data_IF_274910926402
#
_entry.id   IF_274910926402
#
_cell.length_a   1.000
_cell.length_b   1.000
_cell.length_c   1.000
_cell.angle_alpha   90.00
_cell.angle_beta   90.00
_cell.angle_gamma   90.00
#
_symmetry.space_group_name_H-M   'P 1'
#
loop_
_entity.id
_entity.type
_entity.pdbx_description
1 polymer ?
#
# COMPACT_ATOMS: atom_id res chain seq x y z
N UNK A 1 73.74 -85.78 21.94
CA UNK A 1 73.57 -85.81 23.07
C UNK A 1 72.29 -84.30 23.02
N UNK A 2 71.45 -84.91 23.86
CA UNK A 2 69.76 -84.22 23.82
C UNK A 2 69.73 -83.28 22.21
N UNK A 3 68.79 -84.18 21.66
CA UNK A 3 67.23 -84.29 21.92
C UNK A 3 66.72 -83.11 21.17
N UNK A 4 65.99 -83.19 20.45
CA UNK A 4 64.34 -83.14 19.93
C UNK A 4 63.87 -81.58 20.15
N UNK A 5 64.09 -80.65 19.29
CA UNK A 5 62.59 -80.77 17.49
C UNK A 5 61.15 -80.95 18.33
N UNK A 6 60.02 -80.43 17.63
CA UNK A 6 59.99 -79.14 16.89
C UNK A 6 58.69 -78.18 16.74
N UNK A 7 58.24 -77.35 16.10
CA UNK A 7 57.00 -77.25 15.43
C UNK A 7 56.66 -75.37 15.93
N UNK A 8 56.74 -74.93 14.80
CA UNK A 8 55.71 -73.73 14.32
C UNK A 8 54.41 -74.31 15.06
N UNK A 9 53.58 -73.41 15.34
CA UNK A 9 51.80 -73.29 14.58
C UNK A 9 51.45 -71.87 15.19
N UNK A 10 50.77 -71.11 14.18
CA UNK A 10 49.73 -69.62 15.01
C UNK A 10 48.46 -70.55 14.64
N UNK A 11 47.53 -69.68 15.70
CA UNK A 11 47.00 -68.71 15.22
C UNK A 11 46.56 -67.91 16.74
N UNK A 12 45.81 -66.85 16.77
CA UNK A 12 44.57 -66.46 17.12
C UNK A 12 44.30 -64.79 16.90
N UNK A 13 42.97 -64.39 16.00
CA UNK A 13 42.45 -62.98 16.50
C UNK A 13 41.92 -62.80 17.72
N UNK A 14 42.28 -62.06 18.70
CA UNK A 14 41.15 -61.82 20.06
C UNK A 14 39.65 -61.37 19.66
N UNK A 15 38.94 -62.53 19.78
CA UNK A 15 37.35 -62.10 19.65
C UNK A 15 37.03 -61.67 21.01
N UNK A 16 36.77 -60.10 21.25
CA UNK A 16 36.14 -59.47 22.48
C UNK A 16 34.97 -60.23 22.36
N UNK A 17 34.59 -60.94 22.96
CA UNK A 17 33.63 -61.80 23.81
C UNK A 17 32.52 -60.24 24.59
N UNK A 18 31.42 -60.16 23.76
CA UNK A 18 30.21 -59.50 24.60
C UNK A 18 29.71 -59.80 25.47
N UNK A 19 30.52 -59.91 27.02
CA UNK A 19 29.33 -60.52 27.66
C UNK A 19 28.46 -59.22 28.10
N UNK A 20 27.13 -59.85 27.79
CA UNK A 20 25.84 -59.46 27.82
C UNK A 20 25.68 -59.47 29.74
N UNK A 21 25.61 -58.42 30.23
CA UNK A 21 25.47 -58.30 31.66
C UNK A 21 24.13 -58.83 32.18
N UNK A 22 23.83 -59.66 33.38
CA UNK A 22 22.43 -59.97 32.96
C UNK A 22 21.43 -58.21 34.32
N UNK A 23 20.84 -57.71 33.52
CA UNK A 23 20.00 -56.56 33.69
C UNK A 23 18.74 -56.90 34.66
N UNK A 24 18.40 -58.12 35.03
CA UNK A 24 17.29 -58.72 34.90
C UNK A 24 16.87 -59.96 36.36
N UNK A 25 17.71 -59.61 36.98
CA UNK A 25 18.25 -60.44 38.47
C UNK A 25 18.67 -59.18 39.40
N UNK A 26 18.49 -58.65 39.71
CA UNK A 26 18.91 -58.55 41.30
C UNK A 26 17.52 -57.60 42.04
N UNK A 27 17.29 -58.63 43.05
CA UNK A 27 15.93 -58.13 43.47
C UNK A 27 16.44 -57.27 44.96
N UNK A 28 17.61 -57.09 45.04
CA UNK A 28 17.79 -55.67 46.44
C UNK A 28 17.08 -54.56 45.15
N UNK A 29 17.14 -54.11 43.77
CA UNK A 29 16.88 -53.20 43.45
C UNK A 29 15.77 -52.60 43.06
N UNK A 30 14.63 -52.74 43.61
CA UNK A 30 13.20 -52.34 43.40
C UNK A 30 12.99 -51.42 42.83
N UNK A 31 13.69 -50.18 43.72
CA UNK A 31 13.84 -48.13 43.95
C UNK A 31 14.39 -47.70 42.58
N UNK A 32 15.22 -49.12 42.16
CA UNK A 32 16.37 -48.65 41.02
C UNK A 32 15.34 -48.76 39.63
N UNK A 33 14.53 -49.97 39.50
CA UNK A 33 13.51 -50.04 38.66
C UNK A 33 12.55 -48.78 38.44
N UNK A 34 11.79 -48.59 39.73
CA UNK A 34 10.84 -47.86 39.68
C UNK A 34 11.26 -46.33 39.30
N UNK A 35 12.12 -45.79 40.05
CA UNK A 35 12.72 -44.78 39.62
C UNK A 35 13.42 -44.22 38.32
N UNK A 36 13.76 -45.54 37.68
CA UNK A 36 14.05 -45.56 36.18
C UNK A 36 12.64 -45.74 34.98
N UNK A 37 11.69 -46.07 35.74
CA UNK A 37 10.36 -45.65 34.82
C UNK A 37 9.87 -44.38 35.12
N UNK A 38 9.72 -43.85 36.01
CA UNK A 38 9.15 -42.71 36.27
C UNK A 38 10.09 -41.45 35.76
N UNK A 39 11.58 -41.90 35.63
CA UNK A 39 12.48 -40.65 34.52
C UNK A 39 12.08 -40.94 33.16
N UNK A 40 12.32 -42.16 32.64
CA UNK A 40 11.72 -42.50 31.78
C UNK A 40 10.01 -42.48 31.20
N UNK A 41 9.26 -42.24 32.15
CA UNK A 41 8.06 -41.66 31.44
C UNK A 41 8.34 -40.00 31.68
N UNK A 42 9.18 -39.19 32.67
CA UNK A 42 9.38 -37.86 32.74
C UNK A 42 9.48 -37.27 31.24
N UNK A 43 10.83 -38.06 30.69
CA UNK A 43 11.26 -38.04 29.84
C UNK A 43 10.97 -38.01 28.04
N UNK A 44 9.59 -39.45 28.60
CA UNK A 44 8.62 -38.97 27.32
C UNK A 44 7.75 -37.87 27.57
N UNK A 45 7.59 -37.73 28.46
CA UNK A 45 6.60 -36.54 28.23
C UNK A 45 6.80 -35.11 27.85
N UNK A 46 8.49 -34.88 28.53
CA UNK A 46 9.29 -33.68 27.85
C UNK A 46 9.82 -33.72 26.64
N UNK A 47 9.62 -34.84 25.91
CA UNK A 47 10.00 -35.12 24.46
C UNK A 47 8.47 -34.90 23.38
N UNK A 48 7.99 -35.22 24.20
CA UNK A 48 6.54 -34.97 23.71
C UNK A 48 5.81 -34.32 23.30
N UNK A 49 6.02 -33.43 24.34
CA UNK A 49 5.37 -32.03 24.24
C UNK A 49 6.62 -31.09 23.12
N UNK A 50 7.93 -31.90 23.30
CA UNK A 50 8.56 -30.93 22.27
C UNK A 50 8.51 -31.30 20.78
N UNK A 51 8.35 -32.80 20.84
CA UNK A 51 8.35 -33.10 19.22
C UNK A 51 6.43 -32.77 18.90
N UNK A 52 5.45 -32.58 19.73
CA UNK A 52 4.18 -32.52 18.84
C UNK A 52 4.14 -30.54 19.27
N UNK A 53 4.88 -29.70 19.97
CA UNK A 53 4.99 -28.66 19.94
C UNK A 53 5.16 -28.22 18.39
N UNK A 54 6.26 -28.66 17.89
CA UNK A 54 7.33 -28.81 16.71
C UNK A 54 6.53 -28.91 15.60
N UNK A 55 5.60 -30.10 16.21
CA UNK A 55 4.66 -30.40 14.59
C UNK A 55 3.22 -29.87 14.33
N UNK A 56 3.27 -28.84 15.38
CA UNK A 56 2.27 -28.43 15.81
C UNK A 56 2.55 -26.59 14.92
N UNK A 57 3.72 -25.95 15.18
CA UNK A 57 4.56 -25.22 14.68
C UNK A 57 4.71 -25.21 12.74
N UNK A 58 4.71 -26.57 12.30
CA UNK A 58 4.94 -27.00 11.54
C UNK A 58 3.74 -26.48 10.28
N UNK A 59 2.56 -27.42 11.02
CA UNK A 59 1.42 -27.56 10.69
C UNK A 59 0.25 -25.65 10.06
N UNK A 60 1.09 -25.04 11.27
CA UNK A 60 0.40 -24.13 11.53
C UNK A 60 1.25 -22.65 10.13
N UNK A 61 2.50 -22.93 9.90
CA UNK A 61 3.24 -22.68 9.24
C UNK A 61 2.48 -22.80 7.42
N UNK A 62 2.48 -24.12 7.10
CA UNK A 62 1.35 -24.64 5.88
C UNK A 62 -0.26 -24.19 5.95
N UNK A 63 -0.74 -23.96 7.34
CA UNK A 63 -2.09 -23.46 7.18
C UNK A 63 -1.66 -21.91 6.43
N UNK A 64 -0.52 -21.49 7.16
CA UNK A 64 -0.53 -19.84 6.76
C UNK A 64 0.09 -19.56 5.40
N UNK A 65 0.60 -20.37 4.37
CA UNK A 65 1.22 -20.49 3.64
C UNK A 65 -0.27 -20.35 2.23
N UNK A 66 -1.59 -21.40 2.63
CA UNK A 66 -2.73 -21.40 2.28
C UNK A 66 -3.46 -20.47 2.60
N UNK A 67 -3.07 -19.97 3.68
CA UNK A 67 -4.29 -18.14 4.29
C UNK A 67 -3.97 -17.28 3.39
N UNK A 68 -2.39 -17.05 3.29
CA UNK A 68 -1.98 -16.16 2.61
C UNK A 68 -1.97 -16.20 0.91
N UNK A 69 -1.79 -17.43 0.23
CA UNK A 69 -2.54 -17.67 -1.14
C UNK A 69 -3.94 -17.42 -1.19
N UNK A 70 -4.47 -18.10 -0.51
CA UNK A 70 -6.14 -17.57 -0.41
C UNK A 70 -6.47 -15.98 -0.43
N UNK A 71 -5.82 -15.39 0.11
CA UNK A 71 -6.56 -13.75 0.40
C UNK A 71 -5.61 -13.22 -0.40
N UNK A 72 -4.60 -13.52 -0.93
CA UNK A 72 -4.16 -13.27 -2.31
C UNK A 72 -4.96 -13.10 -3.31
N UNK A 73 -5.55 -14.80 -3.59
CA UNK A 73 -6.21 -14.61 -4.94
C UNK A 73 -7.58 -13.68 -4.42
N UNK A 74 -8.16 -14.03 -3.69
CA UNK A 74 -9.68 -13.04 -3.32
C UNK A 74 -9.25 -11.72 -3.43
N UNK A 75 -8.42 -11.33 -3.52
CA UNK A 75 -7.96 -9.89 -3.52
C UNK A 75 -7.99 -9.36 -5.20
N UNK A 76 -7.61 -10.45 -5.84
CA UNK A 76 -7.19 -9.75 -7.21
C UNK A 76 -8.98 -9.45 -7.96
N UNK A 77 -10.27 -9.97 -7.44
CA UNK A 77 -11.33 -10.14 -7.93
C UNK A 77 -11.52 -9.22 -7.32
N UNK A 78 -11.55 -8.45 -6.70
CA UNK A 78 -12.10 -7.06 -6.09
C UNK A 78 -12.35 -5.68 -7.12
N UNK A 79 -13.34 -5.21 -6.81
CA UNK A 79 -14.51 -5.73 -6.13
C UNK A 79 -15.52 -6.20 -6.52
N UNK A 80 -15.36 -7.48 -7.04
CA UNK A 80 -16.77 -8.15 -6.91
C UNK A 80 -16.15 -8.96 -5.72
N UNK A 81 -16.79 -9.19 -4.77
CA UNK A 81 -17.25 -9.52 -3.37
C UNK A 81 -17.34 -11.41 -3.62
N UNK A 82 -18.26 -11.76 -4.73
CA UNK A 82 -18.77 -13.31 -4.66
C UNK A 82 -17.78 -13.35 -5.30
N UNK A 83 -17.12 -12.99 -6.65
CA UNK A 83 -15.71 -13.67 -7.15
C UNK A 83 -14.90 -13.85 -6.07
N UNK A 84 -14.43 -12.68 -5.63
CA UNK A 84 -13.39 -12.78 -4.41
C UNK A 84 -13.47 -14.24 -3.07
N UNK A 85 -14.60 -14.29 -2.79
CA UNK A 85 -14.95 -15.51 -1.72
C UNK A 85 -14.88 -16.75 -2.64
N UNK A 86 -15.22 -17.17 -3.64
CA UNK A 86 -14.70 -18.48 -4.65
C UNK A 86 -13.50 -18.41 -4.81
N UNK A 87 -12.64 -17.55 -5.20
CA UNK A 87 -11.12 -17.84 -5.66
C UNK A 87 -10.43 -17.95 -4.16
N UNK A 88 -10.56 -17.36 -2.89
CA UNK A 88 -10.01 -17.80 -1.62
C UNK A 88 -10.19 -18.83 -1.54
N UNK A 89 -11.62 -20.01 -1.94
CA UNK A 89 -12.05 -20.98 -1.18
C UNK A 89 -11.19 -21.61 -2.79
N UNK A 90 -10.94 -21.50 -4.24
CA UNK A 90 -10.31 -22.34 -4.71
C UNK A 90 -8.53 -22.34 -4.24
N UNK A 91 -8.11 -21.34 -3.81
CA UNK A 91 -6.90 -21.14 -3.48
C UNK A 91 -6.55 -21.88 -2.42
N UNK A 92 -7.25 -21.86 -1.15
CA UNK A 92 -7.07 -22.27 -0.42
C UNK A 92 -6.94 -24.21 -0.36
N UNK A 93 -8.24 -24.81 -0.86
CA UNK A 93 -8.06 -25.84 -1.56
C UNK A 93 -7.04 -26.74 -2.87
N UNK A 94 -6.75 -25.42 -3.36
CA UNK A 94 -4.89 -25.84 -4.22
C UNK A 94 -4.03 -26.02 -3.17
N UNK A 95 -3.70 -25.27 -1.83
CA UNK A 95 -2.82 -25.00 -1.70
C UNK A 95 -2.95 -26.14 -0.09
N UNK A 96 -3.93 -26.70 0.05
CA UNK A 96 -4.25 -27.87 1.07
C UNK A 96 -4.37 -29.06 0.16
N UNK A 97 -3.65 -29.95 -0.35
CA UNK A 97 -3.95 -30.95 -1.15
C UNK A 97 -4.02 -31.91 -0.29
N UNK A 98 -4.13 -32.01 1.08
CA UNK A 98 -4.21 -33.60 1.97
C UNK A 98 -5.88 -33.15 2.28
N UNK A 99 -6.41 -31.90 2.03
CA UNK A 99 -7.58 -31.83 2.58
C UNK A 99 -8.02 -31.47 3.66
N UNK A 100 -6.95 -31.08 4.44
CA UNK A 100 -7.10 -30.98 6.27
C UNK A 100 -7.75 -29.49 6.45
N UNK A 101 -8.28 -28.78 6.17
CA UNK A 101 -8.82 -27.53 6.02
C UNK A 101 -10.31 -27.28 6.29
N UNK A 102 -10.55 -27.12 6.91
CA UNK A 102 -12.74 -26.41 6.54
C UNK A 102 -12.70 -25.58 5.71
N UNK A 103 -12.71 -25.32 4.43
CA UNK A 103 -12.63 -24.49 3.94
C UNK A 103 -14.08 -23.85 3.16
N UNK A 104 -15.18 -22.88 4.03
CA UNK A 104 -16.03 -22.32 3.74
C UNK A 104 -16.28 -20.42 3.25
N UNK A 105 -17.54 -20.34 2.85
CA UNK A 105 -17.47 -19.13 3.06
C UNK A 105 -17.35 -18.07 3.90
N UNK A 106 -17.85 -18.42 5.17
CA UNK A 106 -17.60 -18.12 6.82
C UNK A 106 -16.21 -18.05 6.89
N UNK A 107 -15.21 -18.51 6.17
CA UNK A 107 -13.46 -18.18 6.32
C UNK A 107 -13.36 -16.89 5.81
N UNK A 108 -14.12 -16.28 4.95
CA UNK A 108 -13.97 -15.43 4.27
C UNK A 108 -14.14 -13.95 4.32
N UNK A 109 -13.82 -12.71 4.51
CA UNK A 109 -14.63 -11.69 5.08
C UNK A 109 -14.06 -10.53 4.12
N UNK A 110 -14.88 -9.81 3.33
CA UNK A 110 -14.32 -8.75 2.62
C UNK A 110 -14.83 -7.45 3.76
N UNK A 111 -14.13 -6.53 3.23
CA UNK A 111 -14.12 -5.20 4.00
C UNK A 111 -13.13 -4.35 3.56
N UNK A 112 -12.44 -3.48 4.28
CA UNK A 112 -11.49 -2.12 4.33
C UNK A 112 -10.26 -2.24 5.14
N UNK A 113 -9.23 -2.22 4.93
CA UNK A 113 -7.95 -2.24 5.52
C UNK A 113 -8.05 -0.69 5.54
N UNK A 114 -7.59 -0.37 6.94
CA UNK A 114 -7.40 0.88 6.94
C UNK A 114 -5.54 1.35 7.46
N UNK A 115 -5.05 1.89 6.23
CA UNK A 115 -3.61 1.72 6.46
C UNK A 115 -2.81 2.80 7.93
N UNK A 116 -3.61 3.99 8.11
CA UNK A 116 -3.19 4.43 9.08
C UNK A 116 -2.79 4.26 10.18
N UNK A 117 -4.29 3.20 10.70
CA UNK A 117 -4.13 2.80 11.68
C UNK A 117 -3.71 1.55 12.23
N UNK A 118 -3.71 0.82 11.16
CA UNK A 118 -3.25 -0.98 10.53
C UNK A 118 -4.37 -1.91 11.42
N UNK A 119 -5.58 -1.51 10.68
CA UNK A 119 -6.88 -1.92 11.51
C UNK A 119 -7.89 -2.54 10.11
N UNK A 120 -8.42 -3.70 10.05
CA UNK A 120 -9.31 -4.38 9.28
C UNK A 120 -10.74 -3.90 10.12
N UNK A 121 -11.14 -3.41 8.91
CA UNK A 121 -12.62 -3.28 8.86
C UNK A 121 -13.95 -3.92 7.99
N UNK A 122 -13.97 -5.32 8.69
CA UNK A 122 -14.99 -6.15 8.20
C UNK A 122 -16.06 -5.56 7.26
N UNK A 123 -16.47 -5.70 5.97
CA UNK A 123 -17.63 -4.80 5.66
C UNK A 123 -17.35 -3.19 5.12
N UNK A 124 -16.07 -3.00 5.30
CA UNK A 124 -15.44 -1.61 5.15
C UNK A 124 -15.79 -0.90 3.69
N UNK A 125 -16.12 0.60 3.25
CA UNK A 125 -16.36 0.68 2.29
C UNK A 125 -15.43 2.07 2.09
N UNK A 126 -14.65 2.03 0.65
CA UNK A 126 -14.70 1.52 -0.09
C UNK A 126 -13.74 0.11 0.43
N UNK A 127 -14.33 -1.31 -0.60
CA UNK A 127 -13.96 -2.23 0.01
C UNK A 127 -12.39 -2.48 -0.62
N UNK A 128 -11.39 -2.60 -0.19
CA UNK A 128 -10.00 -3.18 -0.02
C UNK A 128 -9.36 -3.88 0.05
N UNK A 129 -9.72 -4.89 0.70
CA UNK A 129 -8.96 -5.65 1.50
C UNK A 129 -10.25 -7.02 1.82
N UNK A 130 -9.67 -8.28 2.18
CA UNK A 130 -10.07 -9.50 2.36
C UNK A 130 -9.35 -9.95 3.50
N UNK A 131 -10.23 -10.32 4.61
CA UNK A 131 -9.56 -11.12 5.59
C UNK A 131 -9.54 -12.80 5.24
N UNK A 132 -9.10 -13.68 5.38
CA UNK A 132 -9.08 -15.20 5.58
C UNK A 132 -9.13 -15.80 6.83
N UNK A 133 -9.52 -16.88 7.04
CA UNK A 133 -9.34 -17.29 8.03
C UNK A 133 -9.66 -19.06 8.38
N UNK A 134 -8.60 -19.62 7.96
CA UNK A 134 -8.55 -20.77 8.03
C UNK A 134 -8.11 -21.70 9.35
N UNK A 135 -8.76 -22.72 9.78
CA UNK A 135 -8.71 -23.55 10.98
C UNK A 135 -8.68 -24.96 10.77
N UNK A 136 -8.15 -25.43 11.89
CA UNK A 136 -7.83 -26.94 12.18
C UNK A 136 -8.30 -27.18 12.81
N UNK A 137 -9.99 -27.48 13.57
CA UNK A 137 -10.51 -27.71 14.91
C UNK A 137 -11.71 -28.74 14.94
N UNK A 138 -11.72 -29.13 15.91
CA UNK A 138 -12.82 -29.73 15.89
C UNK A 138 -12.71 -31.23 16.05
N UNK A 139 -14.05 -32.15 16.06
CA UNK A 139 -13.65 -33.70 16.60
C UNK A 139 -13.55 -34.64 15.04
N UNK A 140 -13.58 -34.04 14.01
CA UNK A 140 -13.96 -35.47 12.83
C UNK A 140 -13.05 -35.31 12.05
N UNK A 141 -11.67 -34.78 11.56
CA UNK A 141 -10.78 -35.26 10.77
C UNK A 141 -9.89 -34.23 10.62
N UNK A 142 -10.06 -32.81 10.82
CA UNK A 142 -9.18 -31.73 10.63
C UNK A 142 -7.88 -31.42 11.38
N UNK A 143 -8.44 -32.00 12.81
CA UNK A 143 -7.86 -31.25 14.07
C UNK A 143 -6.16 -32.06 14.12
N UNK A 144 -5.20 -31.33 14.61
CA UNK A 144 -3.95 -32.22 14.59
C UNK A 144 -3.89 -33.27 15.72
N UNK A 145 -3.83 -34.19 15.08
CA UNK A 145 -3.48 -35.03 16.21
C UNK A 145 -2.30 -35.00 16.71
N UNK A 146 -1.98 -35.06 18.52
CA UNK A 146 -1.01 -35.51 19.30
C UNK A 146 -0.26 -36.66 18.68
N UNK A 147 1.49 -37.14 18.98
CA UNK A 147 1.63 -37.93 18.89
C UNK A 147 2.50 -38.99 20.19
N UNK A 148 2.65 -38.29 20.90
CA UNK A 148 3.37 -38.60 22.22
C UNK A 148 2.60 -38.02 23.28
N UNK A 149 2.01 -36.32 23.62
CA UNK A 149 1.11 -36.35 24.65
C UNK A 149 -0.36 -36.84 24.46
N UNK A 150 -0.64 -37.59 23.60
CA UNK A 150 -1.36 -38.49 23.90
C UNK A 150 -1.35 -39.67 24.85
N UNK A 151 -0.04 -39.70 25.53
CA UNK A 151 0.14 -40.42 26.82
C UNK A 151 0.12 -40.06 27.79
N UNK A 152 -0.21 -38.53 27.46
CA UNK A 152 -0.54 -37.48 28.93
C UNK A 152 -2.25 -36.95 28.66
N UNK A 153 -2.86 -38.10 28.01
CA UNK A 153 -4.13 -37.49 28.04
C UNK A 153 -4.67 -36.81 26.44
N UNK A 154 -3.84 -35.96 25.58
CA UNK A 154 -4.07 -34.62 25.25
C UNK A 154 -3.91 -35.45 23.66
N UNK A 155 -5.43 -35.89 23.24
CA UNK A 155 -5.15 -36.19 21.88
C UNK A 155 -4.98 -36.18 20.50
N UNK A 156 -5.30 -34.65 20.61
CA UNK A 156 -5.12 -33.62 19.32
C UNK A 156 -4.98 -31.98 20.46
N UNK A 157 -4.58 -31.18 18.49
CA UNK A 157 -5.06 -29.74 19.00
C UNK A 157 -5.41 -28.72 18.09
N UNK A 158 -6.19 -28.07 18.53
CA UNK A 158 -6.48 -26.81 17.68
C UNK A 158 -5.56 -25.76 16.95
N UNK A 159 -5.33 -25.72 15.60
CA UNK A 159 -4.29 -24.74 14.84
C UNK A 159 -5.44 -24.15 13.92
N UNK A 160 -4.86 -22.59 13.75
CA UNK A 160 -5.92 -21.66 13.19
C UNK A 160 -4.51 -20.75 12.97
N UNK A 161 -5.03 -20.34 11.15
CA UNK A 161 -4.03 -19.33 10.86
C UNK A 161 -5.12 -18.04 9.89
N UNK A 162 -4.81 -17.08 10.01
CA UNK A 162 -5.67 -15.52 9.21
C UNK A 162 -4.28 -14.87 8.58
N UNK A 163 -4.87 -14.37 7.68
CA UNK A 163 -4.35 -13.39 6.50
C UNK A 163 -4.78 -12.41 6.17
N UNK A 164 -4.46 -11.37 6.18
CA UNK A 164 -5.57 -10.16 5.22
C UNK A 164 -5.08 -9.40 4.16
N UNK A 165 -5.29 -9.90 3.22
CA UNK A 165 -5.01 -8.72 1.91
C UNK A 165 -5.44 -7.70 1.70
N UNK A 166 -4.64 -6.85 1.38
CA UNK A 166 -5.00 -5.65 1.10
C UNK A 166 -4.87 -4.71 -0.17
N UNK A 167 -5.78 -4.27 -1.23
CA UNK A 167 -5.31 -3.44 -2.34
C UNK A 167 -4.32 -1.93 -1.25
N UNK A 168 -3.34 -1.85 -1.44
CA UNK A 168 -2.81 -0.49 -0.80
C UNK A 168 -2.55 0.00 -2.73
N UNK A 169 -3.23 0.94 -2.85
CA UNK A 169 -3.29 1.51 -3.97
C UNK A 169 -2.11 2.55 -4.33
N UNK A 170 -1.02 1.98 -4.24
CA UNK A 170 0.64 2.86 -4.88
C UNK A 170 -0.11 4.00 -5.58
N UNK A 171 0.32 5.30 -5.11
CA UNK A 171 0.13 6.33 -6.13
C UNK A 171 -1.12 6.94 -5.94
N UNK A 172 -1.60 6.82 -5.18
CA UNK A 172 -3.33 7.37 -5.34
C UNK A 172 -3.48 7.75 -4.21
N UNK A 173 -3.02 8.13 -2.82
CA UNK A 173 -2.66 8.62 -2.01
C UNK A 173 -2.11 9.92 -1.84
N UNK A 174 -1.39 9.88 -3.27
CA UNK A 174 0.07 11.41 -3.61
C UNK A 174 0.56 10.67 -5.02
N UNK A 175 0.41 12.13 -5.85
CA UNK A 175 1.39 11.33 -7.35
C UNK A 175 1.73 12.94 -7.88
N UNK A 176 2.54 13.06 -8.74
CA UNK A 176 3.07 13.73 -9.71
C UNK A 176 3.55 12.77 -11.37
N UNK A 177 2.22 13.10 -12.50
CA UNK A 177 2.53 12.15 -13.61
C UNK A 177 2.53 13.41 -14.60
N UNK A 178 3.70 13.26 -15.69
CA UNK A 178 3.60 13.93 -16.35
C UNK A 178 3.79 12.92 -18.13
N UNK A 179 3.18 13.03 -18.80
CA UNK A 179 2.59 12.85 -19.96
C UNK A 179 4.31 12.74 -21.01
N UNK A 180 5.18 14.45 -20.61
CA UNK A 180 6.64 13.96 -21.05
C UNK A 180 7.89 14.11 -20.25
N UNK A 181 8.53 15.11 -19.86
CA UNK A 181 9.32 14.62 -18.95
C UNK A 181 9.24 15.18 -17.73
N UNK A 182 9.28 14.22 -16.41
CA UNK A 182 9.39 14.74 -15.24
C UNK A 182 10.68 15.37 -14.57
N UNK A 183 10.90 16.21 -14.41
CA UNK A 183 12.46 17.18 -13.24
C UNK A 183 12.20 17.31 -12.44
N UNK A 184 13.02 17.25 -11.79
CA UNK A 184 13.98 17.16 -10.19
C UNK A 184 14.69 18.18 -10.12
N UNK A 185 15.00 19.24 -9.22
CA UNK A 185 15.77 19.71 -8.82
C UNK A 185 16.61 19.08 -7.19
N UNK A 186 16.64 20.02 -6.95
CA UNK A 186 17.91 19.60 -5.49
C UNK A 186 16.69 19.32 -4.26
N UNK A 187 17.20 18.78 -3.58
CA UNK A 187 16.94 19.03 -1.57
C UNK A 187 15.32 18.52 -1.40
N UNK A 188 14.90 17.88 -2.31
CA UNK A 188 13.02 17.70 -1.97
C UNK A 188 13.47 15.82 -1.06
N UNK A 189 12.35 15.71 -0.43
CA UNK A 189 12.31 14.67 0.35
C UNK A 189 10.63 14.30 -0.43
N UNK A 190 10.85 12.68 -0.75
CA UNK A 190 9.72 12.21 -1.34
C UNK A 190 9.38 10.85 -0.28
N UNK A 191 8.17 10.78 0.47
CA UNK A 191 8.19 9.93 1.29
C UNK A 191 6.55 9.27 0.90
N UNK A 192 6.60 8.05 1.95
CA UNK A 192 5.73 6.61 1.43
C UNK A 192 4.54 6.88 1.10
N UNK A 193 3.82 6.22 0.29
CA UNK A 193 2.72 6.25 -0.53
C UNK A 193 2.99 7.42 -1.65
N UNK A 194 4.15 8.21 -1.96
CA UNK A 194 3.92 9.01 -3.06
C UNK A 194 4.66 8.51 -4.62
N UNK A 195 4.26 8.82 -5.26
CA UNK A 195 4.39 8.25 -6.92
C UNK A 195 4.85 9.29 -7.84
N UNK A 196 6.53 9.50 -8.22
CA UNK A 196 6.65 10.14 -9.59
C UNK A 196 6.50 9.42 -10.76
N UNK A 197 6.15 10.28 -11.69
CA UNK A 197 5.97 9.26 -13.31
C UNK A 197 6.22 10.15 -14.06
N UNK A 198 7.12 10.09 -14.70
CA UNK A 198 7.37 11.02 -16.71
C UNK A 198 7.16 10.16 -17.75
N UNK A 199 6.38 9.72 -18.27
CA UNK A 199 6.19 8.76 -19.57
C UNK A 199 7.18 8.91 -20.52
N UNK A 200 8.02 10.34 -21.01
CA UNK A 200 8.81 10.94 -21.52
C UNK A 200 10.14 10.75 -21.18
N UNK A 201 10.03 10.33 -20.08
CA UNK A 201 11.44 10.17 -19.18
C UNK A 201 11.29 10.76 -18.29
N UNK A 202 12.88 10.80 -16.60
CA UNK A 202 12.79 11.16 -15.76
C UNK A 202 14.34 12.01 -15.60
N UNK A 203 14.26 12.89 -15.32
CA UNK A 203 15.40 13.73 -14.53
C UNK A 203 15.83 14.29 -13.47
N UNK A 204 16.63 13.42 -12.66
CA UNK A 204 16.64 13.49 -11.37
C UNK A 204 17.72 14.64 -11.07
N UNK A 205 18.38 15.67 -10.62
CA UNK A 205 19.18 16.32 -9.87
C UNK A 205 19.83 15.59 -8.90
N UNK A 206 20.29 16.50 -8.27
CA UNK A 206 21.32 15.71 -6.30
C UNK A 206 20.44 16.08 -5.67
N UNK A 207 20.78 15.78 -4.43
CA UNK A 207 20.67 15.62 -2.56
C UNK A 207 18.84 15.84 -2.65
N UNK A 208 18.17 14.88 -3.61
CA UNK A 208 16.79 14.16 -3.20
C UNK A 208 16.75 13.26 -2.21
N UNK A 209 15.80 13.07 -1.48
CA UNK A 209 15.99 11.31 -0.68
C UNK A 209 14.25 10.88 -0.98
N UNK A 210 14.51 9.68 -1.44
CA UNK A 210 13.46 8.85 -1.83
C UNK A 210 13.25 7.53 -0.63
N UNK A 211 12.23 7.78 0.06
CA UNK A 211 11.80 6.58 1.24
C UNK A 211 11.38 5.79 1.14
N UNK A 212 11.44 4.71 1.72
CA UNK A 212 11.00 3.16 1.32
C UNK A 212 9.41 3.28 1.30
N UNK A 213 9.00 2.82 0.10
CA UNK A 213 7.67 2.80 -0.66
C UNK A 213 7.30 3.51 -1.34
N UNK A 214 7.74 4.94 -1.74
CA UNK A 214 7.91 5.69 -2.74
C UNK A 214 8.45 4.96 -4.27
N UNK A 215 7.81 5.25 -5.21
CA UNK A 215 7.70 4.68 -6.33
C UNK A 215 8.11 6.18 -7.33
N UNK A 216 9.57 5.96 -8.34
CA UNK A 216 9.42 6.58 -9.54
C UNK A 216 9.90 6.16 -10.89
N UNK A 217 8.84 6.28 -11.83
CA UNK A 217 8.58 5.45 -12.87
C UNK A 217 9.22 6.64 -14.43
N UNK A 218 9.34 5.50 -15.21
CA UNK A 218 9.10 6.58 -16.81
C UNK A 218 8.75 5.32 -17.68
N UNK A 219 8.57 5.47 -18.71
CA UNK A 219 7.70 5.04 -19.48
C UNK A 219 8.69 4.06 -20.52
N UNK A 220 8.18 2.78 -20.80
CA UNK A 220 8.95 1.89 -21.55
C UNK A 220 9.53 2.79 -22.27
N UNK A 221 11.57 2.18 -22.64
CA UNK A 221 11.92 2.80 -23.59
C UNK A 221 12.98 4.46 -23.27
N UNK A 222 12.32 4.62 -22.49
CA UNK A 222 12.55 6.15 -21.48
C UNK A 222 13.38 6.40 -21.40
N UNK A 223 14.38 7.41 -20.93
CA UNK A 223 15.67 7.62 -20.54
C UNK A 223 15.12 8.15 -19.25
N UNK A 224 15.89 7.56 -18.15
CA UNK A 224 16.19 7.57 -16.76
C UNK A 224 17.59 8.22 -16.70
N UNK A 225 17.54 9.62 -15.77
CA UNK A 225 18.40 10.29 -15.51
C UNK A 225 18.81 11.29 -14.28
N UNK A 226 19.64 10.36 -13.18
CA UNK A 226 19.41 10.10 -11.83
C UNK A 226 20.95 11.16 -11.48
N UNK A 227 21.08 12.53 -10.74
CA UNK A 227 22.22 12.60 -9.87
C UNK A 227 23.05 11.79 -9.07
N UNK A 228 24.45 11.55 -8.71
CA UNK A 228 24.72 10.48 -8.11
C UNK A 228 24.34 10.71 -5.82
N UNK A 229 24.05 11.56 -5.58
CA UNK A 229 23.12 11.98 -4.55
C UNK A 229 21.97 11.62 -4.11
N UNK A 230 21.11 10.69 -4.70
CA UNK A 230 19.88 10.36 -4.21
C UNK A 230 19.79 8.85 -3.68
N UNK A 231 19.94 9.34 -2.31
CA UNK A 231 19.69 7.94 -1.48
C UNK A 231 17.99 7.02 -1.48
N UNK A 232 18.25 5.90 -1.48
CA UNK A 232 16.85 5.46 -2.21
C UNK A 232 16.34 5.55 -3.58
N UNK A 233 16.68 6.33 -4.34
CA UNK A 233 15.85 6.25 -5.79
C UNK A 233 16.33 5.15 -6.71
N UNK A 234 17.27 4.14 -6.62
CA UNK A 234 17.16 2.81 -7.14
C UNK A 234 16.34 1.98 -6.81
N UNK A 235 15.91 1.90 -5.23
CA UNK A 235 14.87 1.02 -4.93
C UNK A 235 13.59 1.55 -5.59
N UNK A 236 13.52 2.90 -5.36
CA UNK A 236 12.24 3.48 -5.92
C UNK A 236 11.85 3.54 -7.47
N UNK A 237 12.99 3.21 -8.34
CA UNK A 237 13.00 3.48 -9.56
C UNK A 237 12.24 1.89 -9.96
N UNK A 238 11.27 2.54 -11.13
CA UNK A 238 10.24 1.16 -11.91
C UNK A 238 9.88 1.53 -13.33
N UNK A 239 10.32 0.63 -14.01
CA UNK A 239 9.76 0.72 -15.28
C UNK A 239 8.53 0.53 -15.71
N UNK A 240 7.60 1.50 -16.21
CA UNK A 240 6.44 0.92 -16.35
C UNK A 240 5.75 2.25 -16.98
N UNK A 241 4.99 2.69 -18.10
CA UNK A 241 4.18 3.51 -18.75
C UNK A 241 2.84 3.42 -17.86
N UNK A 242 2.35 4.88 -17.66
CA UNK A 242 1.40 5.12 -16.76
C UNK A 242 -0.02 5.76 -18.03
N UNK A 243 -1.38 5.50 -17.63
CA UNK A 243 -2.11 6.57 -18.43
C UNK A 243 -2.22 7.28 -17.87
N UNK A 244 -2.45 8.59 -17.87
CA UNK A 244 -2.81 9.99 -17.37
C UNK A 244 -4.32 10.70 -17.67
N UNK A 245 -5.26 9.91 -17.05
CA UNK A 245 -6.41 10.02 -17.16
C UNK A 245 -7.24 11.65 -17.02
N UNK A 246 -7.17 11.99 -16.05
CA UNK A 246 -7.02 13.81 -15.51
C UNK A 246 -6.69 14.47 -16.63
N UNK A 247 -5.89 13.84 -17.39
CA UNK A 247 -5.35 14.97 -18.67
C UNK A 247 -6.27 15.36 -19.18
N UNK A 248 -6.89 13.72 -19.87
CA UNK A 248 -8.18 13.45 -21.12
C UNK A 248 -8.99 14.92 -20.72
N UNK A 249 -9.80 14.39 -19.44
CA UNK A 249 -10.93 15.01 -18.72
C UNK A 249 -11.09 16.25 -18.83
N UNK A 250 -9.61 17.09 -18.82
CA UNK A 250 -9.48 18.25 -18.53
C UNK A 250 -10.49 19.63 -18.89
N UNK A 251 -10.80 19.43 -20.92
CA UNK A 251 -11.88 19.84 -20.99
C UNK A 251 -13.56 19.88 -21.18
N UNK A 252 -14.08 18.19 -20.56
CA UNK A 252 -15.25 18.02 -20.12
C UNK A 252 -15.10 18.44 -19.02
N UNK A 253 -14.34 18.39 -17.74
CA UNK A 253 -14.50 19.28 -16.43
C UNK A 253 -14.62 20.72 -16.61
N UNK A 254 -13.52 21.37 -17.28
CA UNK A 254 -13.76 23.17 -17.31
C UNK A 254 -14.90 23.44 -18.01
N UNK A 255 -15.88 22.53 -19.07
CA UNK A 255 -17.21 23.07 -19.21
C UNK A 255 -18.05 22.77 -18.40
N UNK A 256 -18.13 21.49 -17.89
CA UNK A 256 -19.00 21.19 -17.06
C UNK A 256 -18.89 22.04 -15.56
N UNK A 257 -17.98 22.44 -14.95
CA UNK A 257 -17.96 23.52 -14.22
C UNK A 257 -18.51 24.88 -14.74
N UNK A 258 -17.96 25.25 -16.09
CA UNK A 258 -18.15 26.74 -16.62
C UNK A 258 -19.83 26.93 -16.95
N UNK A 259 -20.49 25.76 -17.16
CA UNK A 259 -21.48 25.28 -17.41
C UNK A 259 -22.29 25.74 -16.34
N UNK A 260 -22.13 24.67 -15.27
CA UNK A 260 -22.60 24.51 -13.92
C UNK A 260 -23.61 23.36 -13.82
N UNK A 261 -23.05 22.21 -14.73
CA UNK A 261 -23.79 20.84 -15.02
C UNK A 261 -23.73 19.71 -14.86
N UNK A 262 -22.16 19.72 -14.61
CA UNK A 262 -21.55 18.13 -13.97
C UNK A 262 -20.08 18.55 -13.34
N UNK A 263 -19.46 17.50 -12.96
CA UNK A 263 -18.25 17.82 -12.18
C UNK A 263 -17.97 18.96 -11.21
N UNK A 264 -19.12 19.18 -10.77
CA UNK A 264 -19.54 20.39 -9.57
C UNK A 264 -19.08 19.26 -7.91
N UNK A 265 -18.15 19.36 -6.85
CA UNK A 265 -18.77 19.21 -5.88
C UNK A 265 -19.82 19.46 -5.39
N UNK A 266 -20.54 18.76 -3.95
CA UNK A 266 -21.54 18.58 -3.36
C UNK A 266 -21.69 19.85 -2.96
N UNK A 267 -20.65 20.84 -2.18
CA UNK A 267 -20.62 22.19 -1.63
C UNK A 267 -20.84 23.11 -2.83
N UNK A 268 -21.07 23.12 -4.18
CA UNK A 268 -21.49 23.73 -4.92
C UNK A 268 -23.28 23.65 -5.33
N UNK A 269 -23.35 24.76 -4.82
CA UNK A 269 -25.01 25.07 -4.72
C UNK A 269 -25.64 25.92 -5.63
N UNK A 270 -24.70 27.25 -6.13
CA UNK A 270 -25.33 27.84 -6.72
C UNK A 270 -24.61 28.73 -7.88
N UNK A 271 -25.09 29.18 -9.06
CA UNK A 271 -24.54 29.61 -10.26
C UNK A 271 -24.93 28.53 -11.33
N UNK A 272 -23.95 28.83 -13.23
CA UNK A 272 -22.90 30.01 -12.84
C UNK A 272 -23.36 31.14 -12.54
N UNK A 273 -22.68 32.20 -11.98
CA UNK A 273 -22.71 33.77 -12.22
C UNK A 273 -22.01 34.55 -13.10
N UNK A 274 -22.33 35.00 -13.93
CA UNK A 274 -21.34 35.39 -15.03
C UNK A 274 -21.09 36.90 -14.62
N UNK A 275 -19.92 37.40 -14.46
CA UNK A 275 -19.44 38.84 -13.78
C UNK A 275 -18.30 39.29 -14.93
N UNK A 276 -18.12 40.29 -15.34
CA UNK A 276 -16.88 40.76 -15.35
C UNK A 276 -15.57 41.07 -14.83
N UNK A 277 -15.56 41.00 -13.42
CA UNK A 277 -14.60 40.95 -12.56
C UNK A 277 -15.16 40.13 -11.40
N UNK A 278 -13.76 39.09 -10.13
CA UNK A 278 -14.68 38.29 -9.27
C UNK A 278 -14.86 39.39 -8.07
N UNK A 279 -16.09 39.46 -7.45
CA UNK A 279 -16.33 40.12 -6.40
C UNK A 279 -15.38 40.37 -5.05
N UNK A 280 -15.27 41.14 -4.98
CA UNK A 280 -14.15 41.42 -3.13
C UNK A 280 -14.82 40.58 -2.41
N UNK A 281 -16.00 39.94 -2.31
CA UNK A 281 -16.72 38.90 -1.43
C UNK A 281 -17.49 38.14 -1.59
N UNK A 282 -16.71 37.06 -2.71
CA UNK A 282 -17.67 36.18 -3.92
C UNK A 282 -19.02 35.17 -2.13
N UNK A 283 -20.06 34.90 -2.92
CA UNK A 283 -20.69 34.63 -2.10
C UNK A 283 -20.28 32.73 -1.98
N UNK A 284 -20.39 31.74 -0.82
CA UNK A 284 -20.13 30.15 -0.93
C UNK A 284 -21.00 29.25 -1.71
N UNK A 285 -20.94 28.68 -2.25
CA UNK A 285 -21.31 27.17 -2.87
C UNK A 285 -21.63 27.84 -3.79
N UNK A 286 -20.89 29.26 -4.57
CA UNK A 286 -21.03 30.03 -5.86
C UNK A 286 -20.29 29.72 -7.17
N UNK A 287 -20.68 29.29 -8.09
CA UNK A 287 -19.90 29.40 -9.17
C UNK A 287 -19.68 30.42 -10.19
N UNK A 288 -18.54 31.24 -10.41
CA UNK A 288 -18.48 32.50 -10.27
C UNK A 288 -17.63 32.15 -12.06
N UNK A 289 -18.42 32.95 -13.21
CA UNK A 289 -17.87 32.43 -14.47
C UNK A 289 -17.20 33.70 -15.08
N UNK A 290 -15.97 34.47 -15.08
CA UNK A 290 -15.60 35.98 -15.19
C UNK A 290 -15.31 35.37 -16.64
N UNK A 291 -15.52 36.96 -17.24
CA UNK A 291 -14.96 37.30 -19.01
C UNK A 291 -13.82 37.47 -19.09
N UNK A 292 -12.73 37.80 -18.52
CA UNK A 292 -11.06 37.90 -18.72
C UNK A 292 -10.56 37.01 -17.29
N UNK A 293 -8.96 37.83 -17.70
CA UNK A 293 -8.62 37.07 -16.53
C UNK A 293 -8.79 37.72 -15.13
N UNK A 294 -8.48 36.52 -13.95
CA UNK A 294 -8.97 36.50 -12.60
C UNK A 294 -7.83 36.90 -11.55
N UNK A 295 -7.54 37.75 -10.47
CA UNK A 295 -6.73 38.15 -9.86
C UNK A 295 -7.53 37.91 -8.56
N UNK A 296 -7.35 36.94 -7.54
CA UNK A 296 -7.23 36.95 -6.32
C UNK A 296 -6.47 37.91 -5.54
N UNK A 297 -6.70 38.49 -4.85
CA UNK A 297 -5.69 39.59 -3.80
C UNK A 297 -5.27 39.45 -3.01
N UNK A 298 -4.08 39.28 -2.45
CA UNK A 298 -3.47 39.64 -1.26
C UNK A 298 -4.58 39.32 -0.05
N UNK A 299 -3.82 38.45 1.30
CA UNK A 299 -4.79 38.18 2.12
C UNK A 299 -6.10 37.86 1.64
N UNK A 300 -6.52 37.63 0.51
CA UNK A 300 -7.81 37.10 0.44
C UNK A 300 -7.98 35.67 1.09
N UNK A 301 -9.39 35.17 1.86
CA UNK A 301 -9.33 33.75 1.85
C UNK A 301 -11.20 33.38 0.98
N UNK A 302 -10.84 32.36 0.55
CA UNK A 302 -11.95 31.52 -0.29
C UNK A 302 -11.99 30.00 0.25
N UNK A 303 -13.53 30.06 0.30
CA UNK A 303 -13.88 28.47 0.88
C UNK A 303 -15.26 28.40 0.05
N UNK A 304 -15.57 27.20 -0.47
CA UNK A 304 -16.89 26.71 -1.33
C UNK A 304 -17.15 27.61 -1.86
N UNK A 305 -15.94 27.79 -3.48
CA UNK A 305 -16.77 28.34 -4.43
C UNK A 305 -15.43 27.84 -5.45
N UNK A 306 -16.26 28.19 -6.90
CA UNK A 306 -15.80 27.85 -8.44
C UNK A 306 -15.78 29.21 -8.89
N UNK A 307 -14.90 28.82 -9.15
CA UNK A 307 -14.03 30.25 -10.15
C UNK A 307 -13.61 29.35 -11.96
N UNK A 308 -14.10 29.90 -12.81
CA UNK A 308 -14.45 29.60 -14.37
C UNK A 308 -13.74 31.19 -14.90
N UNK A 309 -12.54 30.71 -15.77
CA UNK A 309 -12.58 32.17 -16.88
C UNK A 309 -11.86 31.47 -18.36
N UNK A 310 -12.10 32.00 -19.29
CA UNK A 310 -11.25 31.89 -20.23
C UNK A 310 -9.88 32.24 -20.65
N UNK A 311 -9.76 33.00 -19.57
CA UNK A 311 -8.12 33.77 -19.36
C UNK A 311 -7.35 32.77 -18.49
N UNK A 312 -6.46 33.56 -18.28
CA UNK A 312 -5.72 33.77 -17.11
C UNK A 312 -6.08 33.65 -15.28
N UNK A 313 -5.82 32.87 -14.33
CA UNK A 313 -6.12 32.88 -12.77
C UNK A 313 -4.75 33.92 -12.44
N UNK A 314 -4.64 34.15 -11.74
CA UNK A 314 -3.63 34.57 -10.32
C UNK A 314 -4.09 34.51 -9.26
N UNK A 315 -3.57 34.00 -8.31
CA UNK A 315 -3.41 34.04 -7.04
C UNK A 315 -2.17 35.03 -6.27
N UNK A 316 -2.75 35.36 -6.09
CA UNK A 316 -1.47 36.92 -4.67
C UNK A 316 -1.18 36.14 -3.78
N UNK A 317 -0.19 36.75 -3.02
CA UNK A 317 0.72 35.69 -1.88
C UNK A 317 -0.80 35.95 -0.48
N UNK A 318 -0.17 35.71 0.54
CA UNK A 318 -0.99 35.60 1.25
C UNK A 318 -2.68 34.92 1.95
N UNK A 319 -2.68 33.72 0.61
CA UNK A 319 -4.29 33.76 0.37
C UNK A 319 -4.20 32.79 0.84
N UNK A 320 -5.80 31.87 1.89
CA UNK A 320 -5.97 30.91 1.99
C UNK A 320 -7.28 30.44 1.01
N UNK A 321 -7.47 28.75 0.98
CA UNK A 321 -8.57 28.56 0.26
C UNK A 321 -8.58 27.10 0.45
N UNK A 322 -9.67 26.86 0.62
CA UNK A 322 -10.76 26.02 1.10
C UNK A 322 -11.97 25.66 -0.01
N UNK A 323 -11.78 24.18 -0.15
CA UNK A 323 -12.56 23.22 -0.95
C UNK A 323 -13.06 24.97 -2.35
N UNK A 324 -12.00 24.80 -2.87
CA UNK A 324 -12.55 25.89 -4.65
C UNK A 324 -12.09 24.87 -5.18
N UNK A 325 -12.27 25.04 -6.57
CA UNK A 325 -12.94 25.03 -7.77
C UNK A 325 -11.86 25.73 -8.87
N UNK A 326 -10.63 26.20 -8.96
CA UNK A 326 -10.00 26.80 -10.09
C UNK A 326 -10.23 26.74 -11.64
N UNK A 327 -10.66 26.79 -12.66
CA UNK A 327 -11.02 26.18 -14.09
C UNK A 327 -10.68 27.29 -14.90
N UNK A 328 -9.23 27.20 -15.34
CA UNK A 328 -8.64 28.22 -16.20
C UNK A 328 -8.52 27.82 -17.71
N UNK A 329 -9.10 28.80 -18.83
CA UNK A 329 -8.41 28.74 -20.10
C UNK A 329 -6.79 28.40 -20.55
N UNK A 330 -6.66 29.41 -19.83
CA UNK A 330 -5.09 29.74 -19.67
C UNK A 330 -4.62 29.38 -18.35
N UNK A 331 -3.07 30.19 -18.32
CA UNK A 331 -2.13 29.69 -16.87
C UNK A 331 -3.29 29.83 -15.63
N UNK A 332 -2.75 28.81 -14.75
CA UNK A 332 -3.09 29.17 -13.46
C UNK A 332 -1.97 29.60 -12.66
N UNK A 333 -1.45 30.85 -12.40
CA UNK A 333 -0.69 30.86 -11.66
C UNK A 333 -0.41 31.19 -10.12
N UNK A 334 0.19 30.30 -9.13
CA UNK A 334 -0.40 30.49 -7.88
C UNK A 334 1.01 31.18 -7.67
N UNK A 335 0.80 32.39 -6.62
CA UNK A 335 2.18 33.33 -6.43
C UNK A 335 2.55 32.69 -5.19
N UNK A 336 3.02 33.44 -3.98
CA UNK A 336 4.21 32.74 -2.79
C UNK A 336 3.12 32.73 -1.73
N UNK A 337 3.83 31.81 -0.71
CA UNK A 337 2.91 32.21 0.87
C UNK A 337 1.59 31.90 0.44
N UNK A 338 0.85 30.78 -0.51
CA UNK A 338 -0.76 30.39 -0.69
C UNK A 338 -0.78 29.23 0.15
N UNK A 339 -1.65 28.99 0.93
CA UNK A 339 -2.29 27.84 1.34
C UNK A 339 -3.68 27.21 1.06
N UNK A 340 -3.34 26.26 0.41
CA UNK A 340 -4.46 25.66 -0.58
C UNK A 340 -4.99 24.04 0.04
N UNK A 341 -6.19 24.00 0.68
CA UNK A 341 -6.58 22.75 1.14
C UNK A 341 -7.00 22.66 2.53
N UNK A 342 -7.33 21.46 3.06
CA UNK A 342 -7.66 21.94 4.29
C UNK A 342 -6.76 20.07 5.68
N UNK A 343 -6.29 20.16 6.40
CA UNK A 343 -6.04 18.80 7.28
C UNK A 343 -6.88 17.81 7.18
N UNK A 344 -8.24 17.64 7.07
CA UNK A 344 -8.59 16.75 7.37
C UNK A 344 -9.19 15.35 5.92
N UNK A 345 -8.94 16.20 4.85
CA UNK A 345 -8.85 15.07 3.73
C UNK A 345 -8.89 13.77 3.58
N UNK A 346 -7.15 13.64 4.31
CA UNK A 346 -6.90 12.17 3.98
C UNK A 346 -8.18 10.90 5.26
N UNK A 347 -8.56 12.22 6.32
CA UNK A 347 -9.91 11.02 7.07
C UNK A 347 -11.23 10.88 6.26
N UNK A 348 -11.15 12.41 5.64
CA UNK A 348 -12.77 12.29 5.05
C UNK A 348 -12.77 11.92 3.67
N UNK A 349 -11.17 11.03 2.86
CA UNK A 349 -11.41 10.23 1.94
C UNK A 349 -11.22 11.17 0.84
N UNK A 350 -11.64 11.99 0.95
CA UNK A 350 -11.79 12.96 -0.75
C UNK A 350 -10.89 14.49 -0.86
N UNK A 351 -10.09 14.68 -1.82
CA UNK A 351 -9.84 15.75 -2.37
C UNK A 351 -10.63 17.20 -2.03
N UNK A 352 -9.85 18.28 -1.56
CA UNK A 352 -10.74 19.15 -1.07
C UNK A 352 -10.62 20.51 -1.87
N UNK A 353 -9.67 20.37 -2.39
CA UNK A 353 -9.67 21.92 -3.91
C UNK A 353 -9.29 20.92 -5.16
N UNK A 354 -9.90 21.65 -6.26
CA UNK A 354 -9.64 21.05 -7.49
C UNK A 354 -8.35 22.47 -8.36
N UNK A 355 -8.32 21.73 -9.24
CA UNK A 355 -7.48 23.31 -9.88
C UNK A 355 -7.44 22.55 -11.38
N UNK A 356 -7.61 22.99 -11.99
CA UNK A 356 -7.98 22.75 -14.03
C UNK A 356 -7.55 23.83 -14.77
N UNK A 357 -6.47 23.66 -15.46
CA UNK A 357 -5.95 24.31 -16.87
C UNK A 357 -6.08 24.16 -17.97
N UNK A 358 -6.38 24.65 -18.92
CA UNK A 358 -6.52 24.06 -20.28
C UNK A 358 -4.99 24.59 -20.92
N UNK A 359 -3.67 25.08 -20.23
CA UNK A 359 -2.67 25.66 -20.54
C UNK A 359 -1.82 24.95 -19.49
N UNK A 360 -1.56 25.70 -18.75
CA UNK A 360 -0.19 25.42 -17.91
C UNK A 360 -0.05 25.66 -16.22
N UNK A 361 -0.01 25.19 -15.21
CA UNK A 361 -0.19 25.46 -14.28
C UNK A 361 1.26 25.61 -13.18
N UNK A 362 1.28 27.04 -12.83
CA UNK A 362 2.57 27.23 -11.81
C UNK A 362 2.21 27.49 -10.57
N UNK A 363 3.24 26.92 -9.06
CA UNK A 363 2.93 27.21 -8.10
C UNK A 363 4.75 27.88 -7.84
N UNK A 364 4.72 29.09 -7.27
CA UNK A 364 5.80 29.95 -6.75
C UNK A 364 6.61 29.16 -5.14
N UNK A 365 6.59 30.08 -4.41
CA UNK A 365 7.27 29.99 -3.46
C UNK A 365 6.51 29.75 -1.84
N UNK A 366 6.86 29.12 -1.04
CA UNK A 366 6.57 28.63 0.29
C UNK A 366 4.89 28.23 0.07
N UNK A 367 4.58 28.03 -0.52
CA UNK A 367 3.14 27.90 -0.96
C UNK A 367 2.76 26.21 -0.11
N UNK A 368 1.77 25.59 0.58
CA UNK A 368 0.97 24.81 1.14
C UNK A 368 -0.32 24.21 0.36
N UNK A 369 0.04 22.63 0.08
CA UNK A 369 -1.03 22.20 -0.76
C UNK A 369 -1.45 20.71 0.03
N UNK A 370 -2.80 20.35 0.27
CA UNK A 370 -2.88 19.70 1.20
C UNK A 370 -4.84 19.10 0.47
N UNK A 371 -4.34 18.19 0.23
CA UNK A 371 -5.72 17.41 -0.69
C UNK A 371 -6.34 17.89 -2.02
N UNK A 372 -5.19 18.42 -2.55
CA UNK A 372 -5.35 19.28 -4.08
C UNK A 372 -4.86 18.28 -5.15
N UNK A 373 -6.17 18.35 -6.27
CA UNK A 373 -5.87 17.97 -7.71
C UNK A 373 -6.16 18.50 -8.37
N UNK A 374 -4.97 18.37 -9.37
CA UNK A 374 -4.44 19.55 -9.85
C UNK A 374 -4.36 18.93 -11.35
N UNK A 375 -4.83 19.25 -12.40
CA UNK A 375 -4.64 18.64 -14.23
C UNK A 375 -4.19 19.72 -15.30
N UNK A 376 -3.09 19.56 -15.66
CA UNK A 376 -3.31 20.87 -16.77
C UNK A 376 -2.86 20.19 -18.27
N UNK A 377 -3.18 21.04 -18.99
CA UNK A 377 -3.06 20.57 -20.53
C UNK A 377 -1.68 20.58 -21.25
N UNK A 378 -0.84 21.37 -20.31
CA UNK A 378 0.32 21.54 -21.10
C UNK A 378 1.44 21.39 -19.44
N UNK A 379 2.41 22.10 -18.87
CA UNK A 379 3.11 22.17 -18.42
C UNK A 379 2.43 22.38 -17.09
N UNK A 380 3.55 21.55 -15.63
CA UNK A 380 3.38 21.88 -14.40
C UNK A 380 4.67 22.18 -13.82
N UNK A 381 4.53 23.37 -13.50
CA UNK A 381 5.72 23.67 -12.32
C UNK A 381 5.13 24.09 -10.87
N UNK A 382 6.26 23.29 -10.33
CA UNK A 382 6.52 24.04 -8.77
C UNK A 382 7.67 24.50 -8.34
N UNK A 383 7.99 25.46 -7.98
CA UNK A 383 9.05 26.10 -7.63
C UNK A 383 9.68 25.60 -6.08
N UNK A 384 10.08 26.66 -5.39
CA UNK A 384 11.04 26.14 -3.89
C UNK A 384 10.01 26.72 -2.55
N UNK A 385 10.59 25.80 -1.91
CA UNK A 385 10.38 25.70 -0.40
C UNK A 385 8.92 25.53 -0.27
N UNK A 386 8.41 25.17 -1.35
CA UNK A 386 6.08 24.69 -1.30
C UNK A 386 6.62 23.07 -0.53
N UNK A 387 5.57 23.52 0.55
CA UNK A 387 5.51 22.01 1.37
C UNK A 387 4.05 21.48 0.43
N UNK A 388 4.51 20.51 -0.27
CA UNK A 388 3.15 19.62 -0.84
C UNK A 388 3.23 18.76 0.38
N UNK A 389 2.21 18.67 1.53
CA UNK A 389 2.41 18.27 3.14
C UNK A 389 1.78 17.05 2.39
N UNK A 390 0.69 16.77 2.03
CA UNK A 390 0.25 15.44 1.73
C UNK A 390 -0.91 15.32 0.80
N UNK A 391 -1.24 14.36 0.00
CA UNK A 391 -2.53 13.93 -0.52
C UNK A 391 -2.93 14.88 -2.02
N UNK A 392 -1.56 15.19 -2.53
CA UNK A 392 -1.63 15.57 -4.22
C UNK A 392 -1.71 15.33 -5.02
N UNK A 393 -2.24 14.97 -5.99
CA UNK A 393 -2.01 14.36 -7.30
C UNK A 393 -2.61 15.42 -8.64
N UNK A 394 -1.17 15.33 -9.16
CA UNK A 394 -1.02 16.06 -10.70
C UNK A 394 -0.37 15.00 -11.39
N UNK A 395 -1.54 15.37 -12.59
CA UNK A 395 -1.42 14.91 -14.03
C UNK A 395 -1.35 16.38 -14.93
N UNK A 396 -0.26 16.09 -15.64
CA UNK A 396 0.38 16.92 -16.74
C UNK A 396 0.55 16.54 -18.41
N UNK A 397 -0.19 17.41 -18.95
CA UNK A 397 -0.20 17.04 -20.33
C UNK A 397 1.08 17.27 -20.88
N UNK A 398 2.35 18.03 -20.42
CA UNK A 398 3.79 18.45 -20.77
C UNK A 398 4.58 17.77 -19.76
N UNK A 399 5.31 19.05 -19.55
CA UNK A 399 6.51 18.53 -18.57
C UNK A 399 5.80 18.57 -16.69
N UNK A 400 6.17 18.14 -15.99
CA UNK A 400 6.21 18.32 -14.32
C UNK A 400 7.58 18.64 -14.03
N UNK A 401 7.77 19.96 -13.78
CA UNK A 401 9.21 20.12 -13.50
C UNK A 401 8.85 20.82 -11.39
N UNK A 402 9.87 20.10 -10.75
CA UNK A 402 9.89 20.28 -9.42
C UNK A 402 11.00 20.46 -8.99
N UNK A 403 11.40 21.97 -8.30
CA UNK A 403 12.54 22.53 -8.39
C UNK A 403 13.05 21.82 -6.89
N UNK A 404 13.25 23.04 -5.80
CA UNK A 404 13.83 22.70 -4.66
C UNK A 404 13.50 22.89 -3.38
N UNK A 405 13.91 22.19 -2.51
CA UNK A 405 13.24 22.37 -0.82
C UNK A 405 11.90 21.95 -0.86
N UNK A 406 11.51 20.86 -1.73
CA UNK A 406 10.04 20.41 -1.85
C UNK A 406 10.23 19.37 -0.60
N UNK A 407 9.11 18.64 -0.03
CA UNK A 407 8.40 17.60 0.86
C UNK A 407 7.04 17.28 0.17
N UNK A 408 7.50 16.23 -0.39
CA UNK A 408 6.41 15.10 -1.02
C UNK A 408 5.58 14.12 0.12
N UNK A 409 3.95 13.88 0.48
CA UNK A 409 3.79 13.03 1.03
C UNK A 409 2.46 12.84 0.40
N UNK A 410 2.19 11.29 0.57
CA UNK A 410 1.44 10.69 0.58
C UNK A 410 -0.22 10.58 1.49
N UNK A 411 -1.43 10.07 0.74
CA UNK A 411 -2.30 9.89 2.14
C UNK A 411 -1.81 7.99 2.04
N UNK A 412 -2.60 7.53 3.33
CA UNK A 412 -1.89 6.42 3.81
C UNK A 412 -3.29 5.85 3.01
N UNK A 413 -4.44 6.01 2.54
CA UNK A 413 -5.41 5.44 1.88
C UNK A 413 -5.78 6.22 0.21
N UNK A 414 -6.25 5.94 -0.59
CA UNK A 414 -6.60 6.60 -1.79
C UNK A 414 -7.90 7.62 -1.69
N UNK A 415 -7.73 8.67 -2.29
CA UNK A 415 -9.06 9.88 -2.01
C UNK A 415 -9.57 9.67 -3.52
N UNK A 416 -10.88 9.78 -3.01
CA UNK A 416 -11.78 10.53 -4.05
C UNK A 416 -11.60 11.70 -4.73
N UNK A 417 -12.30 11.88 -5.83
CA UNK A 417 -12.32 13.05 -6.31
C UNK A 417 -13.94 13.25 -6.66
N UNK A 418 -14.32 14.70 -6.11
CA UNK A 418 -16.12 15.20 -6.84
C UNK A 418 -15.77 16.13 -7.82
N UNK A 419 -15.05 15.97 -8.54
CA UNK A 419 -14.55 16.54 -10.00
C UNK A 419 -14.35 15.79 -11.06
N UNK A 420 -13.62 15.12 -11.56
CA UNK A 420 -13.02 13.97 -12.13
C UNK A 420 -13.50 12.45 -11.81
N UNK A 421 -14.22 12.27 -12.67
CA UNK A 421 -14.42 10.94 -12.87
C UNK A 421 -13.48 9.77 -12.77
N UNK A 422 -12.43 10.22 -13.17
CA UNK A 422 -11.46 9.28 -13.10
C UNK A 422 -10.32 9.31 -11.88
N UNK A 423 -9.59 8.52 -11.43
CA UNK A 423 -9.02 8.29 -10.38
C UNK A 423 -7.97 6.86 -10.35
N UNK A 424 -8.60 5.77 -10.93
CA UNK A 424 -8.30 4.70 -10.79
C UNK A 424 -7.14 4.14 -11.84
N UNK A 425 -6.29 4.72 -12.03
CA UNK A 425 -4.97 4.76 -13.35
C UNK A 425 -4.43 3.09 -12.72
N UNK A 426 -4.46 2.53 -11.41
CA UNK A 426 -3.23 1.96 -11.60
C UNK A 426 -3.47 1.25 -9.76
N UNK A 427 -4.37 -0.29 -10.26
CA UNK A 427 -4.47 -1.12 -9.08
C UNK A 427 -2.74 -2.27 -9.21
N UNK A 428 -1.89 -1.46 -8.72
CA UNK A 428 -0.68 -2.21 -8.37
C UNK A 428 -0.57 -3.29 -7.03
N UNK A 429 -1.36 -4.28 -6.93
CA UNK A 429 -0.88 -5.67 -6.02
C UNK A 429 0.26 -5.36 -5.58
N UNK A 430 0.42 -4.98 -4.02
CA UNK A 430 1.06 -5.30 -3.11
C UNK A 430 0.71 -6.58 -2.05
N UNK A 431 1.41 -7.22 -2.02
CA UNK A 431 1.87 -8.36 -0.98
C UNK A 431 2.17 -8.03 0.30
#
# INVERSE_FOLDING_TARGET
>A
MMNISPELRSPAARQTRRTRAPFLRDEAGGAGSAWGLFMAAVFILIGGVATDYSFGHLVKADLQNATDAAALAALQDLPNATAAVQSAISYAKKNDPKKTVNVAETNVTTGRWLNSTRTFVPNGHPTNAVKVVLTRSGSDATQVKSFLMRLAGVDSFDVSAAAIAAIRPRCLGGRIFAKSLLKGNSNSSVSDGFCLHGEGGVHINNNNVFEAGTEISNGVGSTFRTGNKNPGIELARVEKSKELKLVDEIDSVYNGVRNGTDHLPSWITNGPVHVPNLPAYPTRGTIYVVSGNVVINDGTALEEIAIVTSGKITVNSNTTMSKVVLAAGGLVDINSNVDIGSSSYCSEGAYDSYIVSKDRVELNSNDVLRGVQIASKKDFVINSNAVVTDGIVIETGGNADFNSNLSFGGCPDALVSNVFDSIHGDNSLVQ
#
